data_IF_324384652063
#
_entry.id   IF_324384652063
#
_cell.length_a   1.000
_cell.length_b   1.000
_cell.length_c   1.000
_cell.angle_alpha   90.00
_cell.angle_beta   90.00
_cell.angle_gamma   90.00
#
_symmetry.space_group_name_H-M   'P 1'
#
loop_
_entity.id
_entity.type
_entity.pdbx_description
1 polymer ?
#
# COMPACT_ATOMS: atom_id res chain seq x y z
N UNK A 1 -46.28 34.96 -13.75
CA UNK A 1 -46.27 34.76 -12.45
C UNK A 1 -45.87 32.78 -12.38
N UNK A 2 -44.45 32.60 -11.72
CA UNK A 2 -44.04 32.77 -10.40
C UNK A 2 -43.09 31.54 -10.11
N UNK A 3 -41.93 32.23 -10.56
CA UNK A 3 -40.57 31.30 -9.71
C UNK A 3 -39.89 31.54 -8.86
N UNK A 4 -40.24 30.80 -7.45
CA UNK A 4 -39.65 31.41 -6.20
C UNK A 4 -38.16 30.45 -6.40
N UNK A 5 -37.30 31.20 -5.65
CA UNK A 5 -36.19 30.93 -5.61
C UNK A 5 -35.93 29.46 -4.36
N UNK A 6 -35.15 28.63 -4.97
CA UNK A 6 -34.77 27.64 -4.39
C UNK A 6 -33.31 28.13 -4.33
N UNK A 7 -33.03 28.44 -3.21
CA UNK A 7 -31.32 28.65 -2.74
C UNK A 7 -31.08 27.35 -1.94
N UNK A 8 -30.64 26.30 -2.66
CA UNK A 8 -30.14 25.65 -1.55
C UNK A 8 -28.74 26.15 -0.64
N UNK A 9 -29.41 26.02 0.80
CA UNK A 9 -28.55 26.18 1.65
C UNK A 9 -27.73 25.09 2.34
N UNK A 10 -26.44 25.60 2.13
CA UNK A 10 -25.48 24.59 2.85
C UNK A 10 -25.40 24.02 4.04
N UNK A 11 -26.14 23.11 4.49
CA UNK A 11 -25.95 21.98 5.96
C UNK A 11 -24.55 21.92 5.92
N UNK A 12 -24.36 22.92 7.20
CA UNK A 12 -23.07 22.70 7.79
C UNK A 12 -23.11 21.39 9.16
N UNK A 13 -23.62 21.00 9.02
CA UNK A 13 -23.37 19.78 9.98
C UNK A 13 -22.99 18.24 9.67
N UNK A 14 -22.04 17.59 10.08
CA UNK A 14 -21.66 16.79 9.54
C UNK A 14 -22.74 15.67 10.02
N UNK A 15 -23.58 15.13 9.18
CA UNK A 15 -24.30 14.17 9.87
C UNK A 15 -23.75 12.63 9.80
N UNK A 16 -23.76 12.01 10.47
CA UNK A 16 -22.60 10.73 9.97
C UNK A 16 -23.94 9.62 9.85
N UNK A 17 -24.94 9.61 9.34
CA UNK A 17 -25.28 8.60 8.75
C UNK A 17 -25.20 7.98 7.50
N UNK A 18 -24.16 7.06 7.11
CA UNK A 18 -23.88 6.38 6.29
C UNK A 18 -24.74 5.37 5.79
N UNK A 19 -24.66 5.03 4.29
CA UNK A 19 -24.92 3.40 4.11
C UNK A 19 -23.36 2.65 3.97
N UNK A 20 -23.30 2.17 5.04
CA UNK A 20 -22.27 0.68 4.91
C UNK A 20 -22.02 0.54 3.87
N UNK A 21 -20.47 0.57 3.99
CA UNK A 21 -19.29 -0.09 3.32
C UNK A 21 -17.69 0.30 3.28
N UNK A 22 -17.59 1.16 3.88
CA UNK A 22 -16.03 1.68 4.62
C UNK A 22 -15.83 0.71 5.83
N UNK A 23 -16.50 -0.26 6.68
CA UNK A 23 -16.12 -0.83 7.84
C UNK A 23 -15.41 -1.68 7.70
N UNK A 24 -15.29 -2.05 6.42
CA UNK A 24 -14.21 -3.08 6.17
C UNK A 24 -12.86 -3.08 5.69
N UNK A 25 -12.59 -1.96 5.49
CA UNK A 25 -11.09 -1.33 4.57
C UNK A 25 -9.94 -1.46 5.67
N UNK A 26 -10.40 -1.09 7.15
CA UNK A 26 -9.61 -1.44 8.06
C UNK A 26 -9.65 -2.46 8.45
N UNK A 27 -9.93 -3.44 8.55
CA UNK A 27 -11.03 -5.10 8.90
C UNK A 27 -9.77 -5.78 8.84
N UNK A 28 -9.50 -6.28 9.72
CA UNK A 28 -8.53 -8.17 9.72
C UNK A 28 -9.55 -8.99 9.27
N UNK A 29 -8.32 -9.85 8.48
CA UNK A 29 -9.03 -10.87 7.16
C UNK A 29 -9.67 -11.63 8.23
N UNK A 30 -9.52 -12.04 9.46
CA UNK A 30 -10.29 -12.73 10.59
C UNK A 30 -12.02 -12.16 10.43
N UNK A 31 -11.95 -10.79 10.29
CA UNK A 31 -13.19 -10.06 10.34
C UNK A 31 -14.24 -10.63 9.22
N UNK A 32 -13.93 -10.49 8.46
CA UNK A 32 -14.10 -10.79 6.65
C UNK A 32 -14.90 -12.50 7.25
N UNK A 33 -13.80 -13.01 6.86
CA UNK A 33 -14.51 -14.51 6.89
C UNK A 33 -15.73 -14.48 7.77
N UNK A 34 -15.62 -14.27 10.03
CA UNK A 34 -17.43 -13.86 9.98
C UNK A 34 -18.56 -13.24 9.72
N UNK A 35 -17.78 -12.57 8.68
CA UNK A 35 -18.78 -11.55 8.02
C UNK A 35 -19.52 -11.95 6.73
N UNK A 36 -18.94 -12.86 6.19
CA UNK A 36 -19.09 -13.40 4.91
C UNK A 36 -19.82 -14.96 4.94
N UNK A 37 -19.83 -15.52 6.31
CA UNK A 37 -21.09 -16.36 6.42
C UNK A 37 -20.48 -17.34 5.27
N UNK A 38 -19.15 -17.67 5.32
CA UNK A 38 -18.82 -18.96 4.48
C UNK A 38 -19.27 -19.85 5.13
N UNK A 39 -19.14 -21.39 4.84
CA UNK A 39 -19.07 -22.10 5.10
C UNK A 39 -17.83 -23.27 4.90
N UNK A 40 -16.58 -22.61 4.40
CA UNK A 40 -15.26 -22.74 4.67
C UNK A 40 -14.50 -21.76 5.58
N UNK A 41 -14.13 -23.11 6.26
CA UNK A 41 -12.83 -22.54 6.99
C UNK A 41 -11.79 -21.45 6.36
N UNK A 42 -11.51 -20.97 8.06
CA UNK A 42 -10.50 -19.61 7.41
C UNK A 42 -9.63 -19.61 7.09
N UNK A 43 -9.35 -20.62 6.89
CA UNK A 43 -7.82 -21.35 6.31
C UNK A 43 -7.90 -21.21 4.85
N UNK A 44 -9.18 -22.12 4.53
CA UNK A 44 -9.70 -22.10 3.28
C UNK A 44 -9.91 -21.08 2.48
N UNK A 45 -10.54 -20.48 3.72
CA UNK A 45 -10.77 -19.53 2.72
C UNK A 45 -10.02 -17.76 2.71
N UNK A 46 -8.51 -18.01 3.14
CA UNK A 46 -7.73 -17.16 3.09
C UNK A 46 -6.91 -17.89 1.86
N UNK A 47 -6.77 -18.93 2.03
CA UNK A 47 -5.83 -19.31 0.82
C UNK A 47 -6.90 -19.61 -0.66
N UNK A 48 -7.97 -19.58 -0.90
CA UNK A 48 -8.60 -19.67 -2.11
C UNK A 48 -9.44 -18.74 -2.54
N UNK A 49 -9.41 -17.44 -2.07
CA UNK A 49 -10.24 -16.23 -2.50
C UNK A 49 -9.72 -15.06 -3.60
N UNK A 50 -8.01 -15.38 -3.83
CA UNK A 50 -7.32 -15.14 -4.50
C UNK A 50 -8.06 -15.90 -5.99
N UNK A 51 -8.50 -15.51 -7.26
CA UNK A 51 -8.89 -16.59 -8.35
C UNK A 51 -7.63 -17.50 -9.18
N UNK A 52 -6.42 -17.89 -8.31
CA UNK A 52 -5.68 -19.18 -8.07
C UNK A 52 -6.01 -20.50 -7.96
N UNK A 53 -7.43 -20.20 -7.58
CA UNK A 53 -7.88 -21.38 -6.71
C UNK A 53 -7.84 -22.96 -6.97
N UNK A 54 -7.80 -22.88 -8.14
CA UNK A 54 -7.61 -24.24 -8.94
C UNK A 54 -6.07 -24.88 -8.74
N UNK A 55 -5.35 -24.16 -8.21
CA UNK A 55 -3.71 -24.30 -8.78
C UNK A 55 -2.58 -24.98 -7.28
N UNK A 56 -4.23 -24.88 -6.23
CA UNK A 56 -3.61 -24.34 -4.42
C UNK A 56 -4.18 -25.85 -3.59
N UNK A 57 -4.91 -26.48 -4.66
CA UNK A 57 -5.99 -27.29 -3.42
C UNK A 57 -5.03 -28.36 -2.45
N UNK A 58 -4.11 -29.20 -3.35
CA UNK A 58 -3.02 -29.61 -2.25
C UNK A 58 -3.03 -28.85 -1.31
N UNK A 59 -1.57 -27.88 -1.63
CA UNK A 59 -1.45 -26.87 -0.39
C UNK A 59 -2.33 -26.71 0.53
N UNK A 60 -3.75 -26.13 0.12
CA UNK A 60 -4.68 -25.57 0.94
C UNK A 60 -4.97 -26.52 2.07
N UNK A 61 -4.89 -28.69 1.46
CA UNK A 61 -5.36 -29.52 2.29
C UNK A 61 -4.14 -29.61 3.46
N UNK A 62 -3.07 -29.63 2.74
CA UNK A 62 -1.76 -29.72 3.98
C UNK A 62 -1.99 -28.33 5.26
N UNK A 63 -2.26 -27.22 4.79
CA UNK A 63 -2.13 -26.35 5.39
C UNK A 63 -3.05 -26.05 6.38
N UNK A 64 -4.56 -26.71 5.84
CA UNK A 64 -5.88 -26.60 6.97
C UNK A 64 -5.68 -28.61 7.81
N UNK A 65 -4.50 -29.19 7.57
CA UNK A 65 -4.64 -30.34 8.26
C UNK A 65 -3.24 -29.87 9.59
N UNK A 66 -2.61 -28.87 9.47
CA UNK A 66 -1.69 -27.98 10.02
C UNK A 66 -2.36 -27.45 10.83
N UNK A 67 -3.11 -26.52 10.90
CA UNK A 67 -4.74 -25.25 11.29
C UNK A 67 -5.72 -25.58 11.18
N UNK A 68 -6.29 -26.66 11.48
CA UNK A 68 -7.76 -27.35 11.27
C UNK A 68 -8.69 -25.92 12.26
N UNK A 69 -9.88 -25.61 11.55
CA UNK A 69 -10.93 -24.26 11.58
C UNK A 69 -11.05 -24.17 13.33
N UNK A 70 -10.29 -24.61 14.38
CA UNK A 70 -10.74 -25.27 15.43
C UNK A 70 -10.38 -23.37 15.99
N UNK A 71 -11.43 -22.62 16.25
CA UNK A 71 -11.18 -21.54 17.13
C UNK A 71 -9.80 -21.41 17.80
N UNK A 72 -9.16 -19.70 17.73
CA UNK A 72 -7.70 -19.88 18.46
C UNK A 72 -8.31 -19.88 20.49
N UNK A 73 -9.62 -19.43 20.44
CA UNK A 73 -10.26 -20.18 21.72
C UNK A 73 -10.00 -21.78 22.05
N UNK A 74 -10.42 -22.45 20.96
CA UNK A 74 -10.59 -23.77 21.54
C UNK A 74 -8.85 -24.56 21.33
N UNK A 75 -8.05 -23.53 20.67
CA UNK A 75 -6.82 -24.12 20.85
C UNK A 75 -6.09 -23.52 22.41
N UNK A 76 -6.49 -22.63 22.76
CA UNK A 76 -6.41 -21.56 24.11
C UNK A 76 -6.48 -22.71 25.13
N UNK A 77 -7.82 -23.20 24.74
CA UNK A 77 -8.39 -23.95 26.46
C UNK A 77 -8.27 -25.72 25.92
N UNK A 78 -7.61 -25.76 25.18
CA UNK A 78 -7.60 -27.22 25.17
C UNK A 78 -8.87 -28.25 24.53
N UNK A 79 -9.42 -27.92 23.67
CA UNK A 79 -10.70 -28.51 23.34
C UNK A 79 -10.18 -29.74 22.73
N UNK A 80 -11.13 -31.11 22.89
CA UNK A 80 -10.97 -32.56 22.77
C UNK A 80 -11.12 -32.50 21.09
N UNK A 81 -11.61 -31.58 20.30
CA UNK A 81 -11.40 -31.32 19.10
C UNK A 81 -9.80 -31.29 18.31
N UNK A 82 -8.57 -30.48 18.84
CA UNK A 82 -7.22 -30.72 18.75
C UNK A 82 -7.05 -31.31 18.22
N UNK A 83 -6.19 -31.84 17.24
CA UNK A 83 -5.73 -33.09 17.02
C UNK A 83 -4.58 -32.99 17.65
N UNK A 84 -4.20 -34.19 18.66
CA UNK A 84 -3.28 -34.14 19.13
C UNK A 84 -1.34 -34.75 17.86
N UNK A 85 -1.69 -34.73 16.69
CA UNK A 85 -0.26 -35.22 16.32
C UNK A 85 0.75 -33.79 16.49
N UNK A 86 1.39 -34.71 16.17
CA UNK A 86 2.73 -33.64 16.34
C UNK A 86 2.80 -33.46 14.91
N UNK A 87 2.62 -32.25 14.53
CA UNK A 87 2.73 -31.73 13.32
C UNK A 87 3.58 -30.63 13.12
N UNK A 88 4.67 -29.99 14.32
CA UNK A 88 5.40 -29.23 13.45
C UNK A 88 6.70 -29.44 14.39
N UNK A 89 7.58 -28.59 14.04
CA UNK A 89 8.82 -28.62 15.23
C UNK A 89 9.28 -27.00 15.19
N UNK A 90 9.10 -26.05 16.34
CA UNK A 90 9.47 -24.89 16.29
C UNK A 90 10.94 -24.93 16.77
N UNK A 91 11.62 -24.18 15.39
CA UNK A 91 13.75 -24.16 15.32
C UNK A 91 13.60 -22.37 15.17
N UNK A 92 13.22 -21.99 16.77
CA UNK A 92 13.63 -20.57 16.96
C UNK A 92 15.13 -19.70 17.35
N UNK A 93 15.96 -19.84 16.06
CA UNK A 93 17.06 -19.37 16.38
C UNK A 93 17.52 -17.36 16.53
N UNK A 94 18.08 -17.18 17.29
CA UNK A 94 18.41 -15.34 16.72
C UNK A 94 20.24 -15.83 16.56
N UNK A 95 20.25 -14.78 15.74
CA UNK A 95 21.91 -14.56 15.97
C UNK A 95 22.17 -13.09 15.51
N UNK A 96 23.22 -12.63 16.46
CA UNK A 96 23.45 -11.44 16.66
C UNK A 96 24.37 -10.68 15.94
N UNK A 97 24.99 -11.73 14.85
CA UNK A 97 26.36 -11.60 14.33
C UNK A 97 27.99 -12.19 14.75
N UNK A 98 27.79 -12.58 16.10
CA UNK A 98 28.95 -13.05 17.34
C UNK A 98 28.08 -14.61 17.63
N UNK A 99 26.90 -14.68 18.33
CA UNK A 99 26.51 -15.68 18.78
C UNK A 99 25.26 -16.07 18.15
N UNK A 100 24.78 -17.30 18.08
CA UNK A 100 23.87 -18.11 17.37
C UNK A 100 23.16 -18.44 19.04
N UNK A 101 21.70 -17.97 19.47
CA UNK A 101 21.15 -18.54 20.54
C UNK A 101 19.87 -18.50 20.16
N UNK A 102 19.31 -20.49 20.47
CA UNK A 102 18.19 -21.12 20.26
C UNK A 102 17.44 -21.28 21.37
N UNK A 103 16.19 -20.56 20.90
CA UNK A 103 15.21 -21.15 22.59
C UNK A 103 15.01 -23.24 22.39
N UNK A 104 16.16 -23.56 22.73
CA UNK A 104 16.47 -25.33 22.69
C UNK A 104 15.53 -26.11 22.25
N UNK A 105 15.52 -26.76 21.54
CA UNK A 105 15.00 -27.75 20.95
C UNK A 105 14.00 -28.54 21.73
N UNK A 106 12.60 -28.09 21.40
CA UNK A 106 11.49 -28.49 21.98
C UNK A 106 10.55 -29.79 21.23
N UNK A 107 11.37 -30.32 20.61
CA UNK A 107 10.42 -31.51 19.83
C UNK A 107 9.50 -31.25 19.22
N UNK A 108 8.54 -32.30 18.31
CA UNK A 108 8.14 -32.11 18.17
C UNK A 108 6.28 -31.69 18.64
N UNK A 109 5.88 -30.59 18.30
CA UNK A 109 4.65 -30.14 18.84
C UNK A 109 3.22 -30.63 17.91
N UNK A 110 2.47 -30.52 19.01
CA UNK A 110 0.88 -30.02 18.28
C UNK A 110 0.50 -28.70 18.14
N UNK A 111 -0.60 -28.71 17.14
CA UNK A 111 -1.14 -27.30 16.87
C UNK A 111 -1.12 -26.69 18.49
N UNK A 112 -1.38 -26.67 19.80
CA UNK A 112 -2.10 -26.32 20.83
C UNK A 112 -0.29 -25.99 21.27
N UNK A 113 0.19 -27.07 21.71
CA UNK A 113 2.04 -26.80 22.16
C UNK A 113 2.32 -25.57 21.41
N UNK A 114 2.39 -25.74 19.58
CA UNK A 114 3.26 -24.40 19.04
C UNK A 114 2.00 -23.29 19.11
N UNK A 115 0.85 -23.43 19.59
CA UNK A 115 0.67 -22.14 19.82
C UNK A 115 0.65 -21.49 21.28
N UNK A 116 0.82 -22.04 22.01
CA UNK A 116 1.36 -21.81 23.50
C UNK A 116 2.92 -21.14 23.68
N UNK A 117 3.91 -22.09 22.80
CA UNK A 117 5.29 -21.54 22.19
C UNK A 117 4.92 -20.40 21.39
N UNK A 118 4.39 -19.77 20.76
CA UNK A 118 4.75 -18.74 19.45
C UNK A 118 4.07 -17.51 20.72
N UNK A 119 2.85 -17.49 21.02
CA UNK A 119 2.45 -16.40 22.48
C UNK A 119 3.50 -16.51 23.50
N UNK A 120 4.53 -17.19 23.62
CA UNK A 120 5.80 -16.74 24.37
C UNK A 120 6.25 -15.71 23.85
N UNK A 121 6.66 -14.39 24.09
CA UNK A 121 6.98 -13.46 23.85
C UNK A 121 8.28 -13.56 23.39
N UNK A 122 8.61 -13.47 22.25
CA UNK A 122 10.43 -13.79 21.77
C UNK A 122 10.99 -12.76 22.80
N UNK A 123 11.32 -13.21 24.18
CA UNK A 123 11.91 -12.77 25.26
C UNK A 123 13.55 -12.15 24.59
N UNK A 124 13.14 -10.87 23.90
CA UNK A 124 14.92 -10.82 23.14
C UNK A 124 14.61 -9.63 22.29
N UNK A 125 13.92 -9.31 20.85
CA UNK A 125 13.69 -8.55 19.73
C UNK A 125 12.63 -7.89 19.73
N UNK A 126 12.66 -6.28 19.65
CA UNK A 126 11.97 -5.71 19.42
C UNK A 126 12.26 -4.98 17.93
N UNK A 127 11.51 -5.58 17.60
CA UNK A 127 11.68 -5.28 15.18
C UNK A 127 11.31 -3.89 15.84
N UNK A 128 11.79 -2.78 15.18
CA UNK A 128 11.13 -1.72 14.96
C UNK A 128 10.49 -1.62 13.52
N UNK A 129 9.33 -0.60 13.52
CA UNK A 129 8.62 -0.01 12.25
C UNK A 129 8.50 1.24 12.01
N UNK A 130 9.15 2.05 10.57
CA UNK A 130 8.74 3.14 10.80
C UNK A 130 7.86 3.09 9.11
N UNK A 131 7.17 3.85 9.14
CA UNK A 131 5.65 3.77 7.93
C UNK A 131 5.13 5.74 7.94
N UNK A 132 5.16 5.75 6.55
CA UNK A 132 4.21 6.80 6.18
C UNK A 132 3.26 6.37 5.65
N UNK A 133 2.09 7.08 5.58
CA UNK A 133 1.18 7.11 3.87
C UNK A 133 1.21 8.58 3.96
N UNK A 134 0.91 9.29 2.65
CA UNK A 134 1.28 10.42 2.00
C UNK A 134 0.52 10.68 0.97
N UNK A 135 -1.27 10.62 1.18
CA UNK A 135 -1.79 11.28 0.62
C UNK A 135 -1.85 12.39 -0.58
N UNK A 136 -1.73 12.85 -1.35
CA UNK A 136 -1.73 14.27 -2.27
C UNK A 136 -2.80 14.25 -3.44
N UNK A 137 -2.65 15.58 -4.12
CA UNK A 137 -3.01 15.61 -5.39
C UNK A 137 -2.14 15.71 -6.61
N UNK A 138 -2.38 15.40 -7.63
CA UNK A 138 -1.41 15.06 -8.75
C UNK A 138 -2.42 15.88 -10.15
N UNK A 139 -2.37 17.31 -10.47
CA UNK A 139 -2.67 17.46 -11.34
C UNK A 139 -2.45 17.66 -13.36
N UNK A 140 -3.22 16.72 -13.95
CA UNK A 140 -2.54 16.57 -15.28
C UNK A 140 -3.10 17.25 -16.21
N UNK A 141 -1.97 17.80 -17.20
CA UNK A 141 -3.48 17.94 -19.04
C UNK A 141 -2.97 16.92 -19.75
N UNK A 142 -3.70 16.34 -20.01
CA UNK A 142 -3.75 15.03 -21.26
C UNK A 142 -4.58 15.49 -22.35
N UNK A 143 -4.53 14.51 -23.75
CA UNK A 143 -4.95 14.62 -24.31
C UNK A 143 -6.45 14.20 -24.69
N UNK A 144 -7.29 14.54 -24.74
CA UNK A 144 -8.44 13.83 -25.10
C UNK A 144 -8.83 12.48 -25.20
N UNK A 145 -7.95 11.97 -25.61
CA UNK A 145 -7.91 10.64 -26.30
C UNK A 145 -6.97 9.64 -25.72
N UNK A 146 -6.69 10.39 -24.56
CA UNK A 146 -5.87 9.79 -23.32
C UNK A 146 -5.76 9.87 -21.93
N UNK A 147 -7.34 9.89 -21.65
CA UNK A 147 -7.60 10.30 -20.14
C UNK A 147 -6.71 9.76 -19.41
N UNK A 148 -6.29 10.12 -17.81
CA UNK A 148 -5.94 9.15 -16.87
C UNK A 148 -6.21 8.56 -16.47
N UNK A 149 -6.63 7.01 -16.17
CA UNK A 149 -6.83 5.72 -16.00
C UNK A 149 -6.34 5.09 -14.75
N UNK A 150 -7.01 4.86 -13.56
CA UNK A 150 -6.43 3.93 -12.60
C UNK A 150 -7.27 2.70 -12.88
N UNK A 151 -6.20 1.54 -13.66
CA UNK A 151 -6.75 -0.22 -13.77
C UNK A 151 -7.12 -0.45 -12.29
N UNK A 152 -6.90 -0.71 -11.14
CA UNK A 152 -6.73 -1.12 -10.13
C UNK A 152 -8.86 -0.33 -9.54
N UNK A 153 -9.24 -1.94 -9.71
CA UNK A 153 -10.41 -1.32 -9.17
C UNK A 153 -11.04 -1.68 -7.74
N UNK A 154 -11.81 -1.18 -7.20
CA UNK A 154 -12.36 -1.38 -5.39
C UNK A 154 -13.31 -2.52 -5.75
N UNK A 155 -13.18 -3.50 -4.84
CA UNK A 155 -13.89 -5.17 -4.46
C UNK A 155 -15.72 -4.89 -4.80
N UNK A 156 -16.02 -3.80 -3.53
CA UNK A 156 -17.36 -3.44 -3.36
C UNK A 156 -18.38 -2.76 -4.77
N UNK A 157 -18.02 -2.46 -5.91
CA UNK A 157 -18.99 -1.29 -6.39
C UNK A 157 -18.44 -1.28 -8.15
N UNK A 158 -18.74 -1.87 -8.97
CA UNK A 158 -18.75 -2.71 -10.33
C UNK A 158 -18.23 -1.48 -10.79
N UNK A 159 -17.27 -1.08 -11.37
CA UNK A 159 -17.12 0.21 -11.62
C UNK A 159 -15.98 1.09 -11.41
N UNK A 160 -16.15 1.27 -9.96
CA UNK A 160 -14.97 2.25 -9.28
C UNK A 160 -13.56 1.76 -9.00
N UNK A 161 -12.91 3.01 -9.28
CA UNK A 161 -11.50 2.95 -9.38
C UNK A 161 -10.85 2.96 -7.85
N UNK A 162 -9.57 2.50 -8.08
CA UNK A 162 -8.81 2.73 -6.80
C UNK A 162 -8.71 3.92 -5.94
N UNK A 163 -8.40 4.83 -6.87
CA UNK A 163 -8.18 6.37 -6.67
C UNK A 163 -9.06 7.23 -7.39
N UNK A 164 -9.48 7.96 -7.06
CA UNK A 164 -10.52 8.50 -7.86
C UNK A 164 -9.76 9.62 -8.63
N UNK A 165 -10.21 10.21 -10.18
CA UNK A 165 -9.75 11.32 -11.18
C UNK A 165 -11.09 11.85 -11.03
N UNK A 166 -10.92 13.22 -10.93
CA UNK A 166 -11.69 14.67 -11.35
C UNK A 166 -11.78 15.19 -12.31
N UNK A 167 -12.62 15.61 -13.16
CA UNK A 167 -12.63 16.20 -14.64
C UNK A 167 -12.54 17.40 -14.25
N UNK A 168 -11.45 18.41 -14.30
CA UNK A 168 -11.72 19.70 -14.11
C UNK A 168 -11.60 20.43 -15.57
N UNK A 169 -11.98 20.16 -16.67
CA UNK A 169 -11.66 20.12 -17.74
C UNK A 169 -12.69 21.40 -18.24
N UNK A 170 -13.12 21.97 -17.08
CA UNK A 170 -14.56 22.95 -17.46
C UNK A 170 -13.03 24.32 -16.73
N UNK A 171 -11.85 23.79 -16.52
CA UNK A 171 -11.28 25.12 -16.12
C UNK A 171 -10.70 25.36 -17.33
N UNK A 172 -10.55 24.52 -18.67
CA UNK A 172 -10.02 24.26 -19.70
C UNK A 172 -10.77 25.52 -20.94
N UNK A 173 -9.98 26.35 -21.36
CA UNK A 173 -10.60 27.71 -22.01
C UNK A 173 -10.85 26.72 -23.19
N UNK A 174 -12.63 26.95 -23.50
CA UNK A 174 -12.72 26.48 -25.11
C UNK A 174 -13.11 27.83 -25.69
N UNK A 175 -12.43 27.93 -26.62
CA UNK A 175 -12.04 28.79 -27.87
C UNK A 175 -13.51 29.09 -28.26
N UNK A 176 -13.33 30.66 -28.84
CA UNK A 176 -14.64 30.86 -29.04
C UNK A 176 -15.03 30.32 -30.76
N UNK A 177 -14.01 30.54 -31.44
CA UNK A 177 -14.06 29.50 -33.05
C UNK A 177 -13.73 27.71 -32.11
N UNK A 178 -15.22 27.21 -32.58
CA UNK A 178 -14.77 26.02 -32.44
C UNK A 178 -13.90 25.11 -32.84
N UNK A 179 -12.79 24.50 -32.47
CA UNK A 179 -12.21 23.19 -32.65
C UNK A 179 -12.31 22.98 -31.49
N UNK A 180 -13.07 21.38 -30.79
CA UNK A 180 -13.14 20.90 -29.75
C UNK A 180 -11.75 21.16 -28.88
N UNK A 181 -11.72 21.42 -27.53
CA UNK A 181 -10.55 21.41 -27.07
C UNK A 181 -9.83 19.61 -27.18
N UNK A 182 -8.60 19.96 -27.61
CA UNK A 182 -7.38 19.11 -27.77
C UNK A 182 -7.04 17.99 -26.26
N UNK A 183 -7.16 19.01 -25.36
CA UNK A 183 -6.79 18.51 -24.25
C UNK A 183 -7.92 18.80 -23.00
N UNK A 184 -7.87 18.01 -21.55
CA UNK A 184 -8.22 18.01 -20.70
C UNK A 184 -7.71 17.68 -19.54
N UNK A 185 -7.86 18.81 -18.46
CA UNK A 185 -7.34 18.95 -16.96
C UNK A 185 -8.42 18.03 -16.25
N UNK A 186 -7.11 17.22 -15.35
CA UNK A 186 -7.55 16.15 -14.47
C UNK A 186 -6.90 16.31 -12.93
N UNK A 187 -7.68 16.31 -12.11
CA UNK A 187 -6.66 15.92 -10.46
C UNK A 187 -7.57 14.50 -10.29
N UNK A 188 -5.98 14.30 -9.92
CA UNK A 188 -6.01 12.84 -9.72
C UNK A 188 -5.34 12.60 -8.49
N UNK A 189 -6.38 11.47 -7.25
CA UNK A 189 -5.79 11.08 -5.60
C UNK A 189 -4.54 10.42 -5.96
N UNK A 190 -4.01 10.55 -5.35
CA UNK A 190 -2.38 10.09 -5.45
C UNK A 190 -2.17 9.61 -3.89
N UNK A 191 -1.53 8.51 -4.24
CA UNK A 191 -0.26 8.35 -2.48
C UNK A 191 0.88 7.69 -2.36
N UNK A 192 1.64 7.84 -1.79
CA UNK A 192 2.97 7.81 -1.67
C UNK A 192 3.09 6.55 -0.33
N UNK A 193 3.54 5.44 0.11
CA UNK A 193 3.50 4.43 1.29
C UNK A 193 4.60 4.35 1.38
N UNK A 194 5.10 4.33 2.28
CA UNK A 194 6.75 3.97 2.65
C UNK A 194 6.45 2.80 3.77
N UNK A 195 7.45 1.55 4.09
CA UNK A 195 8.02 1.20 4.94
C UNK A 195 9.05 0.68 5.55
N UNK A 196 9.76 1.25 6.71
CA UNK A 196 10.90 0.57 6.89
C UNK A 196 10.45 -0.51 8.33
N UNK A 197 11.16 -1.82 7.80
CA UNK A 197 10.98 -2.60 9.39
C UNK A 197 12.61 -3.45 9.15
N UNK A 198 13.06 -3.68 10.48
CA UNK A 198 13.99 -4.17 11.21
C UNK A 198 13.79 -5.18 12.45
N UNK A 199 15.01 -5.98 12.23
CA UNK A 199 15.62 -6.55 13.98
C UNK A 199 16.18 -5.28 14.39
N UNK A 200 16.97 -4.82 13.65
CA UNK A 200 17.95 -3.47 14.42
C UNK A 200 18.66 -2.98 13.46
N UNK A 201 19.10 -1.41 13.99
CA UNK A 201 19.76 -0.96 12.63
C UNK A 201 20.95 -1.34 11.34
N UNK A 202 21.23 -2.61 11.71
CA UNK A 202 22.33 -2.94 10.64
C UNK A 202 21.32 -4.37 9.54
N UNK A 203 20.09 -4.41 10.34
CA UNK A 203 19.33 -5.48 9.62
C UNK A 203 18.11 -4.98 9.37
N UNK A 204 17.89 -4.15 8.31
CA UNK A 204 16.54 -4.06 8.01
C UNK A 204 16.08 -3.81 6.30
N UNK A 205 15.07 -4.16 6.09
CA UNK A 205 14.50 -4.08 4.45
C UNK A 205 13.13 -2.68 4.45
N UNK A 206 13.37 -2.30 2.88
CA UNK A 206 12.18 -1.02 2.90
C UNK A 206 11.54 -1.21 1.83
N UNK A 207 10.16 -0.78 1.84
CA UNK A 207 9.42 -1.19 0.82
C UNK A 207 8.63 0.44 0.49
N UNK A 208 8.73 0.61 -1.03
CA UNK A 208 8.40 2.37 -1.20
C UNK A 208 6.82 1.74 -2.53
N UNK A 209 5.77 2.19 -1.97
CA UNK A 209 4.49 1.86 -3.30
C UNK A 209 3.91 3.64 -3.80
N UNK A 210 4.57 3.85 -4.59
CA UNK A 210 4.02 5.19 -5.44
C UNK A 210 2.83 4.69 -6.17
N UNK A 211 1.60 5.69 -6.52
CA UNK A 211 1.14 5.35 -7.80
C UNK A 211 1.46 6.33 -8.43
N UNK A 212 1.31 5.75 -9.88
CA UNK A 212 2.00 6.47 -11.29
C UNK A 212 1.08 6.65 -11.91
N UNK A 213 -0.50 5.95 -11.86
CA UNK A 213 -1.49 5.84 -12.81
C UNK A 213 -1.80 6.76 -13.88
N UNK A 214 -1.16 8.23 -13.02
CA UNK A 214 -1.82 9.10 -13.23
C UNK A 214 -1.12 9.69 -14.96
N UNK A 215 0.10 9.20 -14.85
CA UNK A 215 1.00 9.21 -15.95
C UNK A 215 1.37 8.79 -17.02
N UNK A 216 1.27 8.82 -18.39
CA UNK A 216 1.51 8.04 -19.36
C UNK A 216 2.94 7.41 -19.32
N UNK A 217 2.85 5.65 -19.83
CA UNK A 217 3.58 4.29 -19.92
C UNK A 217 4.83 5.51 -19.65
N UNK A 218 5.33 6.41 -21.05
CA UNK A 218 6.51 6.89 -21.28
C UNK A 218 7.26 7.80 -20.22
N UNK A 219 6.43 8.00 -18.97
CA UNK A 219 6.61 9.07 -17.70
C UNK A 219 6.33 8.53 -16.68
N UNK A 220 6.20 7.08 -16.35
CA UNK A 220 5.63 6.58 -15.01
C UNK A 220 6.98 6.44 -14.40
N UNK A 221 6.85 6.67 -13.11
CA UNK A 221 8.38 5.99 -12.26
C UNK A 221 8.49 4.71 -12.00
N UNK A 222 9.07 4.36 -12.85
CA UNK A 222 9.47 2.76 -12.80
C UNK A 222 11.11 2.71 -12.18
N UNK A 223 11.23 1.20 -11.45
CA UNK A 223 12.47 1.19 -11.07
C UNK A 223 13.62 1.02 -12.50
N UNK A 224 12.94 0.29 -13.61
CA UNK A 224 14.02 -0.10 -15.06
C UNK A 224 14.65 1.44 -15.09
N UNK A 225 13.52 2.27 -15.27
CA UNK A 225 14.16 3.35 -15.76
C UNK A 225 14.80 4.06 -14.80
N UNK A 226 15.12 3.83 -13.70
CA UNK A 226 16.06 4.44 -12.19
C UNK A 226 17.55 4.10 -13.11
N UNK A 227 17.33 2.64 -12.75
CA UNK A 227 18.83 1.47 -13.25
C UNK A 227 18.90 2.15 -14.70
N UNK A 228 18.38 2.40 -15.52
CA UNK A 228 18.71 3.02 -17.08
C UNK A 228 19.46 4.43 -17.00
N UNK A 229 18.75 5.37 -16.20
CA UNK A 229 19.16 6.43 -15.83
C UNK A 229 20.94 7.04 -14.75
N UNK A 230 21.29 5.79 -15.10
CA UNK A 230 22.70 5.99 -14.58
C UNK A 230 24.22 6.71 -14.91
N UNK A 231 24.49 8.09 -14.52
CA UNK A 231 25.25 9.17 -14.51
C UNK A 231 26.48 9.07 -14.70
N UNK A 232 27.70 8.94 -15.70
CA UNK A 232 28.32 8.73 -15.56
C UNK A 232 29.47 10.09 -15.72
N UNK A 233 30.02 10.53 -15.05
CA UNK A 233 31.32 11.66 -15.08
C UNK A 233 32.18 11.28 -15.76
N UNK A 234 32.52 11.77 -17.21
CA UNK A 234 33.26 11.57 -17.93
C UNK A 234 34.46 11.71 -17.20
N UNK A 235 35.23 12.57 -16.41
CA UNK A 235 35.94 13.52 -15.70
C UNK A 235 37.08 12.62 -14.74
N UNK A 236 35.97 12.38 -13.75
CA UNK A 236 36.09 11.45 -12.69
C UNK A 236 35.81 10.15 -12.56
N UNK A 237 35.11 9.21 -13.68
CA UNK A 237 34.23 7.88 -13.75
C UNK A 237 33.49 7.51 -12.70
N UNK A 238 33.08 8.65 -11.70
CA UNK A 238 32.19 8.53 -11.02
C UNK A 238 31.21 8.06 -11.47
N UNK A 239 30.32 6.94 -10.81
CA UNK A 239 28.84 6.34 -11.33
C UNK A 239 27.92 6.92 -10.77
N UNK A 240 26.65 7.74 -10.32
CA UNK A 240 26.27 8.01 -9.56
C UNK A 240 25.17 7.12 -10.23
N UNK A 241 23.96 6.50 -9.31
CA UNK A 241 22.84 5.88 -9.33
C UNK A 241 22.04 5.93 -8.41
N UNK A 242 20.74 7.00 -9.69
CA UNK A 242 19.57 7.31 -8.88
C UNK A 242 18.71 6.21 -7.59
N UNK A 243 18.92 6.59 -6.22
CA UNK A 243 17.77 5.94 -5.45
C UNK A 243 16.70 6.15 -6.03
N UNK A 244 15.54 5.18 -6.12
CA UNK A 244 14.23 5.49 -6.65
C UNK A 244 13.63 5.75 -5.11
N UNK A 245 13.68 5.66 -4.21
CA UNK A 245 12.96 6.15 -2.93
C UNK A 245 12.90 7.50 -2.58
N UNK A 246 14.28 8.03 -2.85
CA UNK A 246 14.59 9.63 -2.76
C UNK A 246 13.90 10.34 -4.09
N UNK A 247 13.29 10.18 -5.01
CA UNK A 247 12.82 10.63 -6.29
C UNK A 247 14.35 10.88 -7.22
N UNK A 248 15.31 9.93 -7.30
CA UNK A 248 16.65 10.23 -7.90
C UNK A 248 17.77 11.13 -7.42
N UNK A 249 17.09 12.00 -5.93
CA UNK A 249 18.09 12.90 -5.69
C UNK A 249 19.10 12.19 -4.63
N UNK A 250 19.21 11.08 -4.85
CA UNK A 250 20.75 9.80 -3.48
C UNK A 250 21.10 9.16 -4.45
N UNK A 251 22.21 9.06 -4.15
CA UNK A 251 22.90 8.12 -4.36
C UNK A 251 22.81 6.95 -4.32
N UNK A 252 22.38 5.50 -4.50
CA UNK A 252 22.08 4.08 -4.17
C UNK A 252 23.58 3.30 -4.13
N UNK A 253 24.48 4.26 -4.57
CA UNK A 253 25.85 3.32 -4.15
C UNK A 253 27.02 3.77 -3.32
N UNK A 254 26.23 5.11 -2.72
CA UNK A 254 26.46 5.67 -1.17
C UNK A 254 25.06 5.28 -0.09
N UNK A 255 24.79 4.48 0.22
CA UNK A 255 23.51 4.07 0.68
C UNK A 255 23.81 4.49 2.78
N UNK A 256 22.52 5.56 2.81
CA UNK A 256 22.47 5.95 4.13
C UNK A 256 22.31 4.35 5.30
N UNK A 257 23.26 4.00 6.28
CA UNK A 257 23.07 2.77 6.96
C UNK A 257 22.28 2.90 7.77
N UNK A 258 21.92 3.96 8.36
CA UNK A 258 20.80 3.91 9.64
C UNK A 258 19.56 4.10 8.68
N UNK A 259 18.40 3.36 9.02
CA UNK A 259 16.87 3.43 8.92
C UNK A 259 16.31 4.18 9.35
N UNK A 260 16.50 5.05 10.41
CA UNK A 260 15.93 6.29 10.65
C UNK A 260 16.17 7.68 9.54
N UNK A 261 17.74 7.62 9.77
CA UNK A 261 18.48 8.73 8.75
C UNK A 261 17.55 8.52 7.55
N UNK A 262 17.48 7.28 6.95
CA UNK A 262 17.26 6.55 5.66
C UNK A 262 15.46 7.30 5.66
N UNK A 263 14.68 6.69 6.30
CA UNK A 263 13.36 7.15 6.94
C UNK A 263 13.00 8.71 6.18
N UNK A 264 13.78 9.36 7.01
CA UNK A 264 13.34 10.95 7.26
C UNK A 264 14.18 11.56 5.66
N UNK A 265 15.22 11.29 5.64
CA UNK A 265 15.70 11.64 3.84
C UNK A 265 14.61 11.22 2.70
N UNK A 266 13.87 9.59 2.84
CA UNK A 266 13.07 9.45 2.06
C UNK A 266 11.93 10.08 2.14
N UNK A 267 11.30 10.45 3.72
CA UNK A 267 9.95 11.64 3.76
C UNK A 267 10.61 12.94 3.41
N UNK A 268 11.27 13.37 3.24
CA UNK A 268 11.55 14.83 2.86
C UNK A 268 11.35 14.78 1.55
N UNK A 269 11.98 13.89 0.48
CA UNK A 269 11.88 13.75 -0.98
C UNK A 269 10.62 13.33 -1.64
N UNK A 270 9.73 12.70 -0.75
CA UNK A 270 8.23 12.60 -1.04
C UNK A 270 7.64 13.93 -0.69
N UNK A 271 7.67 14.33 0.39
CA UNK A 271 7.36 15.76 0.95
C UNK A 271 7.59 17.02 0.07
N UNK A 272 8.93 16.53 -0.60
CA UNK A 272 9.28 17.78 -1.30
C UNK A 272 8.23 17.74 -3.45
N UNK A 273 7.98 16.51 -2.94
CA UNK A 273 7.54 16.02 -4.85
C UNK A 273 6.51 16.62 -4.07
N UNK A 274 5.21 15.81 -3.07
CA UNK A 274 3.54 16.31 -2.93
C UNK A 274 3.75 18.35 -2.69
N UNK A 275 4.58 18.78 -2.39
CA UNK A 275 4.39 19.94 -2.47
C UNK A 275 4.61 20.56 -3.52
N UNK A 276 5.52 20.00 -4.74
CA UNK A 276 5.50 20.80 -5.96
C UNK A 276 4.65 20.54 -7.01
N UNK A 277 4.28 19.18 -6.61
CA UNK A 277 2.67 18.87 -7.75
C UNK A 277 1.49 20.03 -6.44
N UNK A 278 1.26 20.07 -5.00
CA UNK A 278 0.53 21.32 -4.94
C UNK A 278 0.84 22.82 -5.31
N UNK A 279 2.36 22.74 -5.50
CA UNK A 279 2.53 24.22 -6.29
C UNK A 279 1.94 24.58 -7.21
N UNK A 280 1.88 23.27 -8.72
CA UNK A 280 2.10 23.01 -9.64
C UNK A 280 -0.05 23.25 -10.10
N UNK A 281 -0.55 22.45 -8.97
CA UNK A 281 -1.84 22.49 -8.66
C UNK A 281 -2.19 24.50 -9.18
N UNK A 282 -1.38 24.74 -7.57
CA UNK A 282 -1.73 26.74 -7.25
C UNK A 282 -1.52 27.62 -8.30
N UNK A 283 -0.58 27.52 -9.24
CA UNK A 283 -0.14 28.14 -10.48
C UNK A 283 -1.43 27.62 -11.17
N UNK A 284 -1.56 26.73 -11.70
CA UNK A 284 -2.16 26.44 -12.76
C UNK A 284 -4.08 26.81 -12.62
N UNK A 285 -4.19 26.80 -10.98
CA UNK A 285 -5.61 27.52 -11.21
C UNK A 285 -5.68 28.54 -11.10
N UNK A 286 -4.17 29.46 -10.28
CA UNK A 286 -4.22 30.84 -10.57
C UNK A 286 -4.12 31.66 -11.69
N UNK A 287 -3.33 31.07 -12.40
CA UNK A 287 -3.62 31.52 -14.27
C UNK A 287 -4.74 30.96 -14.72
N UNK A 288 -5.79 30.21 -14.27
CA UNK A 288 -6.93 30.28 -15.02
C UNK A 288 -7.54 30.92 -14.77
N UNK A 289 -7.94 31.48 -13.33
CA UNK A 289 -8.86 32.25 -12.44
C UNK A 289 -8.56 33.63 -12.93
N UNK A 290 -7.23 34.01 -13.04
CA UNK A 290 -6.70 35.99 -13.45
C UNK A 290 -6.95 35.69 -15.04
N UNK A 291 -7.01 34.60 -15.94
CA UNK A 291 -7.54 34.97 -17.20
C UNK A 291 -9.18 34.81 -17.79
N UNK A 292 -9.91 34.99 -16.27
CA UNK A 292 -11.42 35.01 -16.38
C UNK A 292 -11.64 36.60 -16.13
#
# INVERSE_FOLDING_TARGET
MGCESNRTFWDATFDPHLPLGWQFENKPFLQLWKESGSELSMIRFFMTESGAANRLTPEVELVAGFCPDETLNELEHGSLSVPQATIALLDDRTNDGTNSISRGYLGPLNAQKLHLELKKDPSGFSTFQLAFDLPYYAFRVTPCHSPPRDPRRRKLAAGDTLRNITDLSFLVRKSRNSVPPTTKAYLCEVQTTVLISGSDPWRWVAYCFVDTYFESEDKRESVDAYDEEVEIDEESQVHFQPDPFTTAESDANLPVLDPREYFLIVLESRLRQARDEWHTIAINMGDIVNEY
#
